data_IF_875572885482
#
_entry.id   IF_875572885482
#
_cell.length_a   1.000
_cell.length_b   1.000
_cell.length_c   1.000
_cell.angle_alpha   90.00
_cell.angle_beta   90.00
_cell.angle_gamma   90.00
#
_symmetry.space_group_name_H-M   'P 1'
#
loop_
_entity.id
_entity.type
_entity.pdbx_description
1 polymer ?
#
# COMPACT_ATOMS: atom_id res chain seq x y z
N UNK A 1 -1.50 -4.65 10.21
CA UNK A 1 -0.69 -3.67 10.84
C UNK A 1 -0.04 -4.06 11.76
N UNK A 2 -0.54 -4.13 12.85
CA UNK A 2 -0.25 -4.37 14.45
C UNK A 2 0.94 -5.60 14.48
N UNK A 3 0.88 -6.47 13.91
CA UNK A 3 1.61 -7.61 14.16
C UNK A 3 3.07 -7.02 13.07
N UNK A 4 2.94 -6.53 12.21
CA UNK A 4 4.13 -6.07 11.43
C UNK A 4 4.83 -5.42 12.49
N UNK A 5 4.69 -4.53 13.02
CA UNK A 5 5.03 -3.07 13.93
C UNK A 5 5.71 -3.66 15.06
N UNK A 6 4.68 -4.70 15.76
CA UNK A 6 4.46 -4.54 17.37
C UNK A 6 5.32 -6.28 17.19
N UNK A 7 5.04 -7.08 16.56
CA UNK A 7 6.16 -8.49 16.54
C UNK A 7 7.47 -8.76 15.41
N UNK A 8 6.86 -8.35 14.52
CA UNK A 8 8.20 -8.30 13.02
C UNK A 8 9.20 -7.26 13.34
N UNK A 9 8.58 -6.15 14.25
CA UNK A 9 9.74 -5.08 14.65
C UNK A 9 10.20 -4.79 13.01
N UNK A 10 9.32 -4.49 11.56
CA UNK A 10 9.00 -4.20 10.63
C UNK A 10 9.55 -2.17 10.83
N UNK A 11 9.97 -1.90 10.02
CA UNK A 11 10.13 -0.19 9.78
C UNK A 11 9.03 0.29 8.63
N UNK A 12 9.05 -0.74 7.77
CA UNK A 12 7.89 -0.05 6.67
C UNK A 12 7.13 -1.28 6.54
N UNK A 13 5.82 -1.30 5.98
CA UNK A 13 4.71 -2.02 5.39
C UNK A 13 4.07 -1.82 4.55
N UNK A 14 4.32 -2.01 3.25
CA UNK A 14 3.73 -1.61 1.59
C UNK A 14 2.91 -2.20 1.37
N UNK A 15 1.69 -1.88 0.20
CA UNK A 15 0.91 -2.71 -0.46
C UNK A 15 0.40 -2.10 -1.82
N UNK A 16 0.06 -3.15 -2.68
CA UNK A 16 -0.71 -2.51 -3.73
C UNK A 16 -1.72 -2.84 -4.25
N UNK A 17 -2.41 -2.08 -5.26
CA UNK A 17 -3.86 -2.65 -6.09
C UNK A 17 -4.08 -2.22 -6.79
N UNK A 18 -4.75 -2.51 -7.92
CA UNK A 18 -4.73 -2.29 -9.37
C UNK A 18 -5.60 -1.02 -9.69
N UNK A 19 -5.33 -0.32 -9.94
CA UNK A 19 -5.54 1.23 -11.05
C UNK A 19 -6.97 1.35 -10.58
N UNK A 20 -7.90 0.29 -11.68
CA UNK A 20 -8.94 -0.40 -11.71
C UNK A 20 -9.84 -0.24 -10.29
N UNK A 21 -9.23 -0.51 -9.79
CA UNK A 21 -9.91 -1.14 -8.20
C UNK A 21 -9.48 0.01 -6.88
N UNK A 22 -10.46 0.75 -7.28
CA UNK A 22 -9.72 2.26 -6.23
C UNK A 22 -10.52 1.32 -4.71
N UNK A 23 -11.40 0.75 -4.96
CA UNK A 23 -12.06 0.53 -3.60
C UNK A 23 -10.84 -0.35 -2.34
N UNK A 24 -10.02 -1.06 -2.90
CA UNK A 24 -8.94 -1.79 -2.18
C UNK A 24 -7.98 -0.40 -1.58
N UNK A 25 -7.70 0.73 -2.29
CA UNK A 25 -7.14 2.10 -2.39
C UNK A 25 -7.49 2.96 -1.15
N UNK A 26 -8.77 2.83 -0.64
CA UNK A 26 -9.88 3.10 0.15
C UNK A 26 -9.42 2.85 1.73
N UNK A 27 -9.42 1.50 1.29
CA UNK A 27 -9.48 0.25 2.62
C UNK A 27 -7.59 0.89 3.26
N UNK A 28 -6.78 0.76 2.29
CA UNK A 28 -5.57 0.91 2.86
C UNK A 28 -5.17 2.11 3.08
N UNK A 29 -5.98 3.56 2.95
CA UNK A 29 -6.03 4.91 3.03
C UNK A 29 -6.53 4.98 4.37
N UNK A 30 -8.08 4.29 4.86
CA UNK A 30 -8.51 4.06 5.79
C UNK A 30 -7.73 3.12 7.27
N UNK A 31 -6.59 2.43 6.85
CA UNK A 31 -5.82 2.24 7.76
C UNK A 31 -4.67 2.72 8.07
N UNK A 32 -4.60 4.11 7.60
CA UNK A 32 -2.90 5.09 7.49
C UNK A 32 -2.28 4.45 6.21
N UNK A 33 -2.46 3.97 5.55
CA UNK A 33 -1.26 3.87 4.95
C UNK A 33 -1.57 5.35 3.46
N UNK A 34 0.10 5.60 3.17
CA UNK A 34 -0.05 6.58 2.21
C UNK A 34 0.13 6.42 0.62
N UNK A 35 -0.20 7.04 -0.25
CA UNK A 35 -0.22 6.89 -1.78
C UNK A 35 1.22 7.10 -1.70
N UNK A 36 2.23 6.61 -2.12
CA UNK A 36 3.58 7.02 -2.44
C UNK A 36 3.81 6.95 -4.35
N UNK A 37 3.11 6.43 -5.40
CA UNK A 37 2.86 6.30 -6.82
C UNK A 37 2.06 5.34 -7.46
N UNK A 38 2.45 5.61 -8.92
CA UNK A 38 1.26 4.78 -9.57
C UNK A 38 2.46 4.14 -10.87
N UNK A 39 2.54 2.68 -10.95
CA UNK A 39 3.17 1.78 -11.70
C UNK A 39 2.16 2.04 -12.96
N UNK A 40 2.83 2.42 -13.86
CA UNK A 40 2.17 2.11 -15.37
C UNK A 40 1.99 1.10 -16.17
N UNK A 41 1.83 0.53 -16.50
CA UNK A 41 1.50 -0.86 -17.38
C UNK A 41 2.69 -2.12 -16.44
N UNK A 42 2.42 -2.04 -14.99
CA UNK A 42 3.42 -2.67 -14.94
C UNK A 42 3.15 -4.50 -15.11
N UNK A 43 2.44 -4.57 -14.56
CA UNK A 43 2.22 -6.44 -15.50
C UNK A 43 1.25 -6.53 -16.43
N UNK A 44 0.98 -7.64 -16.54
CA UNK A 44 0.47 -8.38 -17.30
C UNK A 44 -0.47 -9.41 -16.44
N UNK A 45 -2.04 -9.00 -16.42
CA UNK A 45 -2.68 -9.87 -16.38
C UNK A 45 -3.84 -10.15 -16.88
N UNK A 46 -4.29 -11.28 -17.14
CA UNK A 46 -5.39 -11.87 -18.11
C UNK A 46 -5.31 -11.34 -19.31
N UNK A 47 -4.47 -11.11 -19.93
CA UNK A 47 -3.55 -10.62 -21.65
C UNK A 47 -3.73 -8.92 -21.61
N UNK A 48 -4.15 -8.72 -20.78
CA UNK A 48 -4.15 -6.99 -20.44
C UNK A 48 -2.93 -6.30 -19.68
N UNK A 49 -2.12 -5.50 -19.92
CA UNK A 49 -1.15 -4.22 -19.24
C UNK A 49 -1.64 -3.86 -18.16
N UNK A 50 -1.67 -3.56 -16.51
CA UNK A 50 -2.73 -3.40 -15.80
C UNK A 50 -1.72 -2.40 -14.98
N UNK A 51 -1.82 -1.08 -14.28
CA UNK A 51 -1.43 -0.29 -13.23
C UNK A 51 -1.40 -0.55 -12.33
N UNK A 52 -0.89 -0.32 -11.50
CA UNK A 52 -0.61 -0.30 -9.95
C UNK A 52 -0.34 0.73 -9.39
N UNK A 53 -1.32 1.07 -8.25
CA UNK A 53 -1.09 1.80 -7.10
C UNK A 53 -0.42 1.54 -5.75
N UNK A 54 0.88 2.26 -5.66
CA UNK A 54 1.68 1.75 -4.25
C UNK A 54 1.23 2.49 -2.97
N UNK A 55 0.85 1.92 -1.92
CA UNK A 55 0.75 2.62 -0.66
C UNK A 55 1.68 2.06 0.54
N UNK A 56 1.76 2.86 0.92
CA UNK A 56 3.03 2.79 2.09
C UNK A 56 2.82 3.27 3.70
N UNK A 57 3.25 2.95 4.57
CA UNK A 57 3.08 2.63 6.37
C UNK A 57 4.36 2.75 6.76
N UNK A 58 5.14 3.72 7.15
CA UNK A 58 5.74 3.83 7.89
C UNK A 58 5.84 3.71 9.53
N UNK A 59 6.92 2.98 10.28
CA UNK A 59 6.67 2.97 11.73
C UNK A 59 6.14 3.98 12.55
N UNK A 60 7.13 5.12 12.57
CA UNK A 60 7.23 6.23 12.94
C UNK A 60 5.36 6.79 12.60
N UNK A 61 4.79 6.69 11.25
CA UNK A 61 2.87 6.93 11.21
C UNK A 61 2.23 6.54 11.63
N UNK A 62 2.69 4.88 11.80
CA UNK A 62 1.49 4.05 12.83
C UNK A 62 1.37 4.17 14.15
N UNK A 63 2.69 4.88 14.89
CA UNK A 63 2.72 5.40 16.32
C UNK A 63 2.67 6.36 16.39
N UNK A 64 2.14 7.64 15.52
CA UNK A 64 1.87 8.97 15.84
C UNK A 64 2.84 9.77 15.76
N UNK A 65 4.32 9.55 15.83
CA UNK A 65 5.45 10.08 16.07
C UNK A 65 5.78 11.14 14.97
N UNK A 66 5.32 11.28 13.61
CA UNK A 66 5.18 12.13 12.13
C UNK A 66 5.32 13.51 12.60
#
# INVERSE_FOLDING_TARGET
LGYGFEVLGLNRIHARHFTRNPASGRVMQKIGMTHEGSLRQHIKKWGQLEGLEVCGILRSEYYGNG
#
